data_IF_229464910152
#
_entry.id   IF_229464910152
#
_cell.length_a   1.000
_cell.length_b   1.000
_cell.length_c   1.000
_cell.angle_alpha   90.00
_cell.angle_beta   90.00
_cell.angle_gamma   90.00
#
_symmetry.space_group_name_H-M   'P 1'
#
loop_
_entity.id
_entity.type
_entity.pdbx_description
1 polymer ?
#
# COMPACT_ATOMS: atom_id res chain seq x y z
N UNK A 1 20.93 -14.04 -13.49
CA UNK A 1 20.27 -13.87 -12.12
C UNK A 1 18.77 -13.60 -12.43
N UNK A 2 17.96 -14.94 -11.90
CA UNK A 2 16.61 -15.03 -12.08
C UNK A 2 15.94 -13.82 -11.70
N UNK A 3 15.29 -13.16 -12.50
CA UNK A 3 14.27 -12.26 -11.19
C UNK A 3 13.54 -12.49 -11.14
N UNK A 4 13.81 -12.57 -9.58
CA UNK A 4 13.08 -13.42 -8.39
C UNK A 4 11.28 -12.86 -8.51
N UNK A 5 10.34 -13.66 -8.01
CA UNK A 5 8.79 -12.98 -8.68
C UNK A 5 8.51 -12.38 -7.42
N UNK A 6 7.53 -11.17 -7.05
CA UNK A 6 7.38 -10.73 -6.06
C UNK A 6 6.01 -10.70 -6.15
N UNK A 7 5.77 -10.28 -4.57
CA UNK A 7 4.22 -10.55 -3.85
C UNK A 7 3.85 -9.34 -3.46
N UNK A 8 2.90 -8.75 -3.50
CA UNK A 8 2.73 -7.18 -2.92
C UNK A 8 1.40 -7.67 -1.99
N UNK A 9 1.44 -6.93 -0.77
CA UNK A 9 0.63 -7.43 -0.04
C UNK A 9 -0.04 -6.28 0.60
N UNK A 10 -1.48 -5.85 0.27
CA UNK A 10 -2.55 -5.03 0.62
C UNK A 10 -2.61 -4.83 2.21
N UNK A 11 -2.55 -3.89 3.05
CA UNK A 11 -2.81 -4.04 4.36
C UNK A 11 -3.96 -2.79 4.76
N UNK A 12 -4.38 -2.89 5.59
CA UNK A 12 -5.51 -2.08 6.62
C UNK A 12 -5.00 -2.06 7.78
N UNK A 13 -4.54 -0.85 8.33
CA UNK A 13 -3.55 -0.57 9.66
C UNK A 13 -4.89 0.38 10.29
N UNK A 14 -5.36 -0.29 11.50
CA UNK A 14 -6.56 -0.04 12.13
C UNK A 14 -5.81 0.21 13.19
N UNK A 15 -5.86 1.99 13.83
CA UNK A 15 -5.68 2.18 15.41
C UNK A 15 -6.53 1.47 16.67
N UNK A 16 -6.22 1.28 17.53
CA UNK A 16 -6.84 0.50 18.52
C UNK A 16 -7.72 1.93 19.14
N UNK A 17 -7.12 2.81 19.66
CA UNK A 17 -7.12 3.70 20.52
C UNK A 17 -8.15 5.55 20.20
N UNK A 18 -8.18 5.44 18.78
CA UNK A 18 -8.62 6.57 18.15
C UNK A 18 -9.73 6.57 17.20
N UNK A 19 -10.95 7.63 17.11
CA UNK A 19 -12.08 7.55 15.88
C UNK A 19 -11.41 7.39 14.90
N UNK A 20 -12.31 7.48 14.04
CA UNK A 20 -12.12 7.15 12.11
C UNK A 20 -11.71 8.55 11.84
N UNK A 21 -12.47 9.73 12.55
CA UNK A 21 -11.99 11.38 11.86
C UNK A 21 -10.06 11.55 12.02
N UNK A 22 -9.64 11.00 12.52
CA UNK A 22 -8.26 11.76 13.01
C UNK A 22 -7.38 11.24 11.92
N UNK A 23 -6.85 11.74 11.21
CA UNK A 23 -5.44 11.72 10.01
C UNK A 23 -4.50 10.80 11.14
N UNK A 24 -4.19 9.20 10.23
CA UNK A 24 -3.86 8.51 11.22
C UNK A 24 -2.01 8.82 10.31
N UNK A 25 -1.36 9.53 10.94
CA UNK A 25 0.53 9.56 10.45
C UNK A 25 1.31 8.99 10.42
N UNK A 26 1.55 7.60 9.61
CA UNK A 26 2.55 6.66 9.82
C UNK A 26 3.63 7.13 9.11
N UNK A 27 4.76 7.12 8.92
CA UNK A 27 6.15 6.85 8.29
C UNK A 27 6.32 5.49 7.68
N UNK A 28 6.53 5.32 6.37
CA UNK A 28 6.56 4.01 6.24
C UNK A 28 8.16 3.16 6.81
N UNK A 29 8.71 4.58 7.20
CA UNK A 29 10.27 3.41 7.50
C UNK A 29 9.97 2.97 8.95
N UNK A 30 9.09 3.63 9.57
CA UNK A 30 8.64 2.91 11.03
C UNK A 30 7.37 1.17 10.48
N UNK A 31 7.04 1.66 9.82
CA UNK A 31 6.43 0.49 9.50
C UNK A 31 7.37 -1.21 9.24
N UNK A 32 8.50 -0.24 8.26
CA UNK A 32 9.77 -1.63 7.76
C UNK A 32 10.17 -2.03 9.32
N UNK A 33 10.78 -0.90 10.18
CA UNK A 33 11.62 -1.39 10.83
C UNK A 33 10.32 -1.85 12.18
N UNK A 34 9.33 -1.94 12.18
CA UNK A 34 8.58 -2.28 12.92
C UNK A 34 8.54 -4.04 12.93
N UNK A 35 8.05 -3.86 11.58
CA UNK A 35 7.62 -5.68 10.94
C UNK A 35 9.17 -6.78 10.70
N UNK A 36 10.26 -5.63 10.58
CA UNK A 36 11.62 -6.82 10.52
C UNK A 36 12.11 -6.88 11.66
N UNK A 37 11.45 -5.61 12.97
CA UNK A 37 12.19 -6.43 14.62
C UNK A 37 10.68 -7.26 14.94
N UNK A 38 9.69 -7.18 14.39
CA UNK A 38 8.71 -8.34 14.61
C UNK A 38 8.96 -10.00 14.19
N UNK A 39 9.68 -9.83 12.76
CA UNK A 39 9.96 -11.02 12.34
C UNK A 39 11.14 -11.28 13.09
N UNK A 40 11.98 -10.89 13.41
CA UNK A 40 13.36 -11.50 14.15
C UNK A 40 12.58 -11.69 15.58
N UNK A 41 12.04 -11.31 16.12
CA UNK A 41 11.00 -11.83 17.78
C UNK A 41 10.13 -13.38 17.14
N UNK A 42 9.64 -14.00 15.85
CA UNK A 42 8.77 -14.71 15.63
C UNK A 42 10.01 -15.98 14.84
N UNK A 43 10.59 -15.14 14.06
CA UNK A 43 11.86 -16.11 12.91
C UNK A 43 13.19 -16.18 13.36
N UNK A 44 13.89 -15.33 13.85
CA UNK A 44 14.99 -15.22 14.34
C UNK A 44 15.74 -14.29 13.03
N UNK A 45 17.02 -14.52 13.65
CA UNK A 45 18.15 -13.61 12.01
C UNK A 45 17.78 -14.53 10.96
N UNK A 46 16.84 -16.03 10.82
CA UNK A 46 16.70 -16.86 9.77
C UNK A 46 15.67 -15.59 8.89
N UNK A 47 14.18 -15.39 9.82
CA UNK A 47 13.75 -14.83 8.65
C UNK A 47 13.76 -13.52 8.59
N UNK A 48 14.90 -12.48 9.04
CA UNK A 48 15.04 -11.16 8.90
C UNK A 48 15.76 -11.22 7.76
N UNK A 49 17.14 -12.23 7.71
CA UNK A 49 17.86 -12.42 6.21
C UNK A 49 16.81 -12.90 5.09
N UNK A 50 16.05 -13.84 5.33
CA UNK A 50 15.23 -13.95 4.42
C UNK A 50 13.80 -12.63 3.63
N UNK A 51 14.01 -11.77 4.30
CA UNK A 51 13.18 -10.64 3.81
C UNK A 51 13.74 -9.46 3.72
N UNK A 52 14.99 -8.83 4.01
CA UNK A 52 16.01 -7.96 3.75
C UNK A 52 16.09 -8.06 2.09
N UNK A 53 16.61 -9.31 1.43
CA UNK A 53 16.67 -9.33 0.12
C UNK A 53 15.95 -8.69 -0.37
N UNK A 54 14.63 -8.65 -0.49
CA UNK A 54 13.27 -7.67 -1.53
C UNK A 54 12.25 -7.61 -0.53
N UNK A 55 11.84 -7.14 0.28
CA UNK A 55 10.62 -6.65 1.45
C UNK A 55 10.95 -4.81 1.32
N UNK A 56 9.86 -4.44 0.94
CA UNK A 56 10.18 -3.09 0.26
C UNK A 56 7.98 -2.49 1.31
N UNK A 57 8.43 -1.71 2.46
CA UNK A 57 7.01 -1.18 2.53
C UNK A 57 6.99 0.69 2.13
N UNK A 58 5.65 0.51 1.01
CA UNK A 58 5.47 1.05 0.36
C UNK A 58 4.32 2.00 0.98
N UNK A 59 4.51 3.04 1.03
CA UNK A 59 3.26 4.08 1.75
C UNK A 59 2.02 3.79 2.38
N UNK A 60 1.80 4.58 3.45
CA UNK A 60 0.65 4.67 4.38
C UNK A 60 -0.02 5.43 3.96
N UNK A 61 -1.76 5.40 3.59
CA UNK A 61 -2.09 6.93 2.95
C UNK A 61 -3.49 6.71 4.71
N UNK A 62 -3.17 7.83 5.20
CA UNK A 62 -3.48 8.63 6.39
C UNK A 62 -5.30 8.65 6.44
N UNK A 63 -5.55 9.11 5.41
CA UNK A 63 -7.29 9.11 5.10
C UNK A 63 -7.76 7.91 5.74
N UNK A 64 -7.01 7.06 4.31
CA UNK A 64 -8.06 5.50 3.90
C UNK A 64 -7.75 4.39 4.57
N UNK A 65 -6.31 4.73 5.14
CA UNK A 65 -5.19 3.51 6.26
C UNK A 65 -4.93 2.56 5.43
N UNK A 66 -4.29 2.26 4.08
CA UNK A 66 -4.26 1.24 3.73
C UNK A 66 -2.78 1.93 3.16
N UNK A 67 -1.53 0.30 3.15
CA UNK A 67 -0.68 0.47 3.21
C UNK A 67 -0.23 -1.05 2.16
N UNK A 68 0.76 -0.67 1.64
CA UNK A 68 1.24 -1.70 0.68
C UNK A 68 3.13 -2.27 1.00
N UNK A 69 2.70 -3.21 0.62
CA UNK A 69 4.16 -4.09 1.30
C UNK A 69 4.34 -5.05 -0.03
N UNK A 70 6.17 -5.17 -0.13
CA UNK A 70 6.47 -6.23 -1.48
C UNK A 70 7.62 -6.71 -0.78
N UNK A 71 7.61 -8.04 -0.94
CA UNK A 71 8.44 -9.49 -0.49
C UNK A 71 8.82 -9.81 -1.32
N UNK A 72 10.01 -11.08 -1.89
CA UNK A 72 9.75 -12.24 -3.16
C UNK A 72 9.02 -13.53 -2.08
N UNK A 73 8.85 -13.77 -3.50
CA UNK A 73 8.20 -15.29 -3.87
C UNK A 73 8.89 -16.19 -2.91
N UNK A 74 8.27 -16.97 -1.98
CA UNK A 74 8.53 -17.74 -0.59
C UNK A 74 8.59 -16.82 0.85
N UNK A 75 9.22 -16.17 1.22
CA UNK A 75 9.49 -15.36 2.52
C UNK A 75 8.21 -14.52 2.75
N UNK A 76 7.11 -14.29 1.75
CA UNK A 76 6.00 -13.64 1.56
C UNK A 76 5.03 -14.62 2.61
N UNK A 77 5.00 -15.45 2.71
CA UNK A 77 4.25 -16.06 3.87
C UNK A 77 4.43 -16.29 5.16
N UNK A 78 6.36 -15.71 5.66
CA UNK A 78 6.60 -15.39 7.35
C UNK A 78 6.09 -14.20 7.30
N UNK A 79 5.92 -13.14 6.32
CA UNK A 79 5.45 -12.07 6.39
C UNK A 79 4.00 -11.75 6.47
N UNK A 80 3.22 -12.66 5.73
CA UNK A 80 1.72 -13.32 6.10
C UNK A 80 1.04 -13.53 7.25
N UNK A 81 2.13 -14.01 8.21
CA UNK A 81 1.73 -14.77 9.59
C UNK A 81 2.08 -13.22 10.49
N UNK A 82 3.21 -13.33 10.14
CA UNK A 82 4.14 -11.90 11.15
C UNK A 82 2.46 -10.37 10.82
N UNK A 83 2.14 -10.44 9.90
CA UNK A 83 1.28 -8.66 10.07
C UNK A 83 0.58 -9.12 11.02
N UNK A 84 -0.48 -9.70 11.13
CA UNK A 84 -1.46 -9.50 12.32
C UNK A 84 -1.15 -9.50 13.45
N UNK A 85 -0.15 -9.98 13.79
CA UNK A 85 0.65 -10.15 15.02
C UNK A 85 1.32 -8.67 15.52
N UNK A 86 1.59 -8.09 14.73
CA UNK A 86 2.28 -6.59 15.13
C UNK A 86 0.77 -5.57 15.50
N UNK A 87 1.26 -5.53 16.51
CA UNK A 87 0.02 -4.53 17.46
C UNK A 87 0.16 -3.25 17.68
N UNK A 88 1.62 -2.95 17.60
CA UNK A 88 2.33 -1.15 18.04
C UNK A 88 3.02 -0.71 17.46
N UNK A 89 2.68 0.37 16.56
CA UNK A 89 3.44 0.58 15.45
C UNK A 89 4.44 2.06 16.14
N UNK A 90 5.35 2.25 16.37
CA UNK A 90 5.83 3.22 16.83
C UNK A 90 5.06 3.69 18.39
N UNK A 91 4.62 4.69 18.36
CA UNK A 91 4.34 5.01 19.74
C UNK A 91 1.87 4.90 20.11
N UNK A 92 1.49 3.90 18.51
CA UNK A 92 0.14 3.65 18.35
C UNK A 92 0.19 2.03 18.50
N UNK A 93 -1.02 1.72 19.25
CA UNK A 93 -1.50 0.26 18.96
C UNK A 93 -2.28 0.69 18.21
N UNK A 94 -2.16 -0.52 17.30
CA UNK A 94 -2.81 -0.46 15.64
C UNK A 94 -2.92 -2.47 15.44
N UNK A 95 -4.15 -2.44 14.90
CA UNK A 95 -4.11 -4.09 14.21
C UNK A 95 -3.77 -3.61 12.86
N UNK A 96 -3.04 -5.04 12.06
CA UNK A 96 -2.94 -4.79 10.55
C UNK A 96 -4.04 -6.19 10.20
N UNK A 97 -4.44 -5.71 9.44
CA UNK A 97 -5.58 -6.42 8.75
C UNK A 97 -4.75 -6.57 6.94
N UNK A 98 -4.59 -8.04 6.38
CA UNK A 98 -4.44 -8.34 5.12
C UNK A 98 -5.23 -8.20 4.12
N UNK A 99 -5.91 -7.30 3.27
CA UNK A 99 -6.87 -7.05 2.21
C UNK A 99 -6.83 -8.10 1.41
N UNK A 100 -5.91 -8.21 0.55
CA UNK A 100 -5.15 -9.09 -0.96
C UNK A 100 -3.49 -8.85 -0.82
N UNK A 101 -3.36 -10.45 -1.50
CA UNK A 101 -2.00 -10.36 -2.16
C UNK A 101 -2.15 -10.86 -3.45
N UNK A 102 -1.06 -10.00 -4.09
CA UNK A 102 -1.07 -10.01 -5.46
C UNK A 102 0.38 -9.86 -6.61
N UNK A 103 0.71 -10.51 -7.03
CA UNK A 103 1.96 -10.26 -7.92
C UNK A 103 2.13 -8.97 -8.01
N UNK A 104 1.17 -8.05 -8.75
CA UNK A 104 1.69 -6.89 -8.47
C UNK A 104 0.85 -5.57 -7.83
N UNK A 105 1.74 -4.48 -7.97
CA UNK A 105 0.95 -3.34 -7.14
C UNK A 105 -0.38 -3.00 -7.65
N UNK A 106 -0.14 -3.10 -9.05
CA UNK A 106 -1.32 -2.67 -10.13
C UNK A 106 -2.67 -3.77 -9.49
N UNK A 107 -2.63 -4.84 -9.53
CA UNK A 107 -3.73 -5.62 -8.95
C UNK A 107 -4.21 -5.19 -7.51
N UNK A 108 -3.42 -5.05 -6.71
CA UNK A 108 -3.68 -4.76 -5.10
C UNK A 108 -4.61 -3.41 -5.19
N UNK A 109 -4.02 -2.07 -6.22
CA UNK A 109 -4.80 -1.16 -6.43
C UNK A 109 -6.37 -1.22 -7.07
N UNK A 110 -6.31 -2.41 -7.90
CA UNK A 110 -7.75 -2.47 -8.87
C UNK A 110 -8.46 -2.89 -7.51
N UNK A 111 -8.37 -4.11 -6.86
CA UNK A 111 -8.87 -4.79 -5.89
C UNK A 111 -9.29 -3.68 -5.20
N UNK A 112 -8.29 -2.76 -4.41
CA UNK A 112 -8.93 -1.99 -3.29
C UNK A 112 -9.77 -0.75 -3.98
N UNK A 113 -9.49 -0.25 -5.24
CA UNK A 113 -10.46 0.77 -5.75
C UNK A 113 -11.68 0.17 -6.14
N UNK A 114 -12.13 -0.87 -6.11
CA UNK A 114 -13.34 -2.36 -6.15
C UNK A 114 -13.94 -2.30 -5.36
N UNK A 115 -13.66 -2.10 -3.71
CA UNK A 115 -13.90 -1.92 -2.64
C UNK A 115 -14.60 -0.71 -1.84
N UNK A 116 -14.02 0.62 -2.39
CA UNK A 116 -14.50 1.56 -2.42
C UNK A 116 -13.45 2.22 -1.62
N UNK A 117 -12.10 1.56 -0.96
CA UNK A 117 -11.71 2.27 0.18
C UNK A 117 -10.13 3.19 -0.51
N UNK A 118 -10.27 3.22 -2.11
CA UNK A 118 -9.10 4.15 -2.26
C UNK A 118 -9.99 4.84 -3.02
N UNK A 119 -10.32 6.18 -2.74
CA UNK A 119 -10.13 7.63 -3.80
C UNK A 119 -9.23 7.53 -5.39
N UNK A 120 -9.93 7.82 -5.96
CA UNK A 120 -9.15 8.19 -7.46
C UNK A 120 -8.20 9.29 -7.47
N UNK A 121 -7.24 8.98 -5.83
CA UNK A 121 -6.15 9.84 -6.31
C UNK A 121 -5.28 9.49 -6.63
N UNK A 122 -4.12 10.15 -8.22
CA UNK A 122 -3.19 9.69 -8.42
C UNK A 122 -2.19 9.80 -7.07
N UNK A 123 -1.50 8.20 -6.81
CA UNK A 123 -0.76 8.38 -5.99
C UNK A 123 0.86 9.90 -6.52
N UNK A 124 0.56 10.61 -5.23
CA UNK A 124 1.94 11.60 -5.15
C UNK A 124 3.11 11.69 -5.78
N UNK A 125 3.52 10.50 -5.78
CA UNK A 125 4.88 10.08 -6.38
C UNK A 125 4.57 9.27 -7.48
N UNK A 126 5.33 9.85 -8.69
CA UNK A 126 4.96 9.09 -10.04
C UNK A 126 5.86 7.58 -10.25
N UNK A 127 6.70 7.81 -9.60
CA UNK A 127 7.52 6.31 -9.56
C UNK A 127 7.25 5.34 -8.62
N UNK A 128 6.11 5.05 -8.16
CA UNK A 128 5.96 4.46 -7.53
C UNK A 128 4.89 3.60 -8.38
N UNK A 129 4.57 3.69 -9.66
CA UNK A 129 3.90 2.55 -10.59
C UNK A 129 4.67 2.39 -11.56
N UNK A 130 5.10 1.32 -11.89
CA UNK A 130 5.97 0.88 -13.12
C UNK A 130 4.81 0.99 -14.22
N UNK A 131 5.05 1.95 -15.11
CA UNK A 131 4.28 1.71 -17.06
C UNK A 131 4.76 0.62 -17.27
N UNK A 132 4.04 -0.06 -17.90
CA UNK A 132 3.13 0.38 -18.99
C UNK A 132 2.01 0.60 -19.49
N UNK A 133 1.28 1.38 -20.98
CA UNK A 133 0.34 0.94 -21.18
C UNK A 133 -0.85 1.71 -20.88
N UNK A 134 -1.24 3.04 -21.44
CA UNK A 134 -2.38 3.90 -21.97
C UNK A 134 -3.45 2.88 -21.62
N UNK A 135 -4.41 3.56 -20.98
CA UNK A 135 -5.69 3.04 -21.17
C UNK A 135 -6.44 4.39 -22.45
N UNK A 136 -6.26 4.61 -23.12
CA UNK A 136 -7.46 5.01 -24.01
C UNK A 136 -8.52 4.87 -23.20
N UNK A 137 -9.00 5.48 -22.61
CA UNK A 137 -11.03 5.49 -22.37
C UNK A 137 -11.45 6.19 -23.46
N UNK A 138 -11.17 5.52 -24.97
CA UNK A 138 -12.18 6.22 -26.28
C UNK A 138 -13.67 5.64 -25.45
N UNK A 139 -14.23 7.09 -25.25
CA UNK A 139 -15.64 6.83 -25.34
C UNK A 139 -16.00 8.38 -25.87
N UNK A 140 -17.00 7.67 -27.11
CA UNK A 140 -17.59 8.94 -28.18
C UNK A 140 -18.21 9.99 -28.18
N UNK A 141 -18.51 10.86 -28.60
CA UNK A 141 -19.99 11.83 -28.77
C UNK A 141 -20.54 11.61 -27.46
N UNK A 142 -20.48 13.60 -27.03
CA UNK A 142 -21.73 14.01 -27.56
C UNK A 142 -21.00 16.12 -27.22
N UNK A 143 -21.17 16.41 -28.64
CA UNK A 143 -21.50 17.75 -28.71
C UNK A 143 -22.17 18.24 -28.08
N UNK A 144 -22.17 19.48 -27.28
CA UNK A 144 -22.86 20.44 -27.27
C UNK A 144 -22.48 21.83 -26.60
N UNK A 145 -21.13 22.71 -27.23
CA UNK A 145 -21.09 24.28 -26.88
C UNK A 145 -21.84 24.81 -25.89
N UNK A 146 -21.50 25.59 -25.07
CA UNK A 146 -21.43 27.45 -24.62
C UNK A 146 -20.67 28.22 -24.35
N UNK A 147 -19.91 29.00 -24.88
CA UNK A 147 -19.13 30.17 -24.72
C UNK A 147 -18.68 30.41 -23.56
N UNK A 148 -17.15 30.73 -23.41
CA UNK A 148 -16.41 32.40 -23.63
C UNK A 148 -17.39 33.56 -23.00
N UNK A 149 -16.88 33.94 -21.90
CA UNK A 149 -16.96 35.08 -21.73
C UNK A 149 -15.58 35.69 -20.44
N UNK A 150 -14.86 36.97 -20.91
CA UNK A 150 -13.57 37.49 -20.69
C UNK A 150 -14.11 38.41 -19.55
N UNK A 151 -12.66 39.25 -19.06
CA UNK A 151 -12.99 40.46 -18.34
C UNK A 151 -12.76 40.52 -16.70
N UNK A 152 -11.85 40.49 -15.80
CA UNK A 152 -11.24 42.23 -15.96
C UNK A 152 -11.93 42.68 -14.93
N UNK A 153 -11.14 42.47 -14.04
CA UNK A 153 -11.69 44.24 -12.84
C UNK A 153 -10.02 43.50 -11.92
#
# INVERSE_FOLDING_TARGET
>A
MRTGRSRYIALEVNPHSRSYDTPFKLKAHSLYTTIIKKIEQLYGDFGVAALKGGFIAKYCNEKTRVAFVRARHGPHRLLASCLPLVNRIENHQVMLRILYTGATLRQCYKFIQRRGKLTPTPPPNRKLMPSPLALKLSTADTTMSVKLESACE
#
